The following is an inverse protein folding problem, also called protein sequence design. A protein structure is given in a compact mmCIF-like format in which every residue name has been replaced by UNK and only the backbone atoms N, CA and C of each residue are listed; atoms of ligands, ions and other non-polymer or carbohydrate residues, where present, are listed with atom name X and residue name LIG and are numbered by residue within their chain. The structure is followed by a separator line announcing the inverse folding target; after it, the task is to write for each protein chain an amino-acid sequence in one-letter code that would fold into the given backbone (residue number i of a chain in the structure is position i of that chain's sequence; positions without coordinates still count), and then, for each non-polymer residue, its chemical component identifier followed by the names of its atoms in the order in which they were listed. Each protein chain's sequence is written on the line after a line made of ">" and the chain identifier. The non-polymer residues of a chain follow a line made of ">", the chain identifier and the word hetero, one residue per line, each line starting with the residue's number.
data_IF_940098061232
#
_entry.id   IF_940098061232
#
_cell.length_a   1.000
_cell.length_b   1.000
_cell.length_c   1.000
_cell.angle_alpha   90.00
_cell.angle_beta   90.00
_cell.angle_gamma   90.00
#
_symmetry.space_group_name_H-M   'P 1'
#
loop_
_entity.id
_entity.type
_entity.pdbx_description
1 polymer ?
#
# COMPACT_ATOMS: atom_id res chain seq x y z
N UNK A 1 9.74 35.43 41.83
CA UNK A 1 9.85 33.93 41.51
C UNK A 1 9.22 34.04 40.23
N UNK A 2 10.33 34.30 38.62
CA UNK A 2 9.50 34.27 37.47
C UNK A 2 9.66 33.10 37.36
N UNK A 3 8.41 32.47 36.84
CA UNK A 3 7.96 31.16 36.74
C UNK A 3 7.79 31.41 34.72
N UNK A 4 8.62 30.46 33.84
CA UNK A 4 8.14 29.91 32.34
C UNK A 4 8.78 30.62 31.06
N UNK A 5 9.53 30.41 30.87
CA UNK A 5 10.26 30.11 29.49
C UNK A 5 9.73 28.92 28.98
N UNK A 6 8.71 28.83 27.78
CA UNK A 6 8.57 27.56 26.64
C UNK A 6 7.66 28.14 25.82
N UNK A 7 8.03 29.31 25.10
CA UNK A 7 7.03 28.87 23.75
C UNK A 7 8.62 28.14 22.92
N UNK A 8 8.20 26.96 22.88
CA UNK A 8 9.22 25.97 22.19
C UNK A 8 8.00 26.17 20.92
N UNK A 9 9.55 26.39 20.06
CA UNK A 9 9.10 26.42 18.36
C UNK A 9 8.10 25.72 17.98
N UNK A 10 7.11 26.67 17.09
CA UNK A 10 6.02 25.59 16.16
C UNK A 10 6.75 24.38 15.54
N UNK A 11 7.17 23.44 15.29
CA UNK A 11 7.15 22.36 14.34
C UNK A 11 7.72 23.24 12.60
N UNK A 12 8.46 22.70 12.19
CA UNK A 12 8.63 23.19 10.64
C UNK A 12 7.45 22.42 10.02
N UNK A 13 5.87 23.00 9.58
CA UNK A 13 5.37 22.37 9.14
C UNK A 13 5.98 21.97 7.53
N UNK A 14 6.01 20.41 7.53
CA UNK A 14 7.31 20.14 5.92
C UNK A 14 5.86 20.85 4.87
N UNK A 15 6.05 21.34 4.22
CA UNK A 15 4.82 21.56 2.89
C UNK A 15 4.47 20.70 2.52
N UNK A 16 3.27 20.13 1.79
CA UNK A 16 3.11 19.20 0.82
C UNK A 16 3.50 18.99 -0.13
N UNK A 17 4.94 18.33 -0.45
CA UNK A 17 5.13 18.24 -1.89
C UNK A 17 4.08 17.63 -2.44
N UNK A 18 3.28 18.10 -3.92
CA UNK A 18 2.72 17.99 -4.98
C UNK A 18 3.82 16.89 -5.77
N UNK A 19 3.61 15.68 -6.06
CA UNK A 19 4.05 15.20 -7.11
C UNK A 19 3.38 15.18 -8.21
N UNK A 20 4.07 15.57 -9.84
CA UNK A 20 3.66 14.45 -10.72
C UNK A 20 3.21 13.30 -11.28
N UNK A 21 2.62 12.95 -11.20
CA UNK A 21 1.96 11.27 -11.42
C UNK A 21 3.59 10.38 -11.97
N UNK A 22 3.87 11.51 -13.05
CA UNK A 22 5.70 10.73 -13.93
C UNK A 22 6.96 11.12 -12.38
N UNK A 23 6.84 12.17 -11.70
CA UNK A 23 7.63 12.03 -10.95
C UNK A 23 7.52 11.40 -9.38
N UNK A 24 6.30 10.91 -8.93
CA UNK A 24 6.05 9.95 -8.11
C UNK A 24 6.63 8.73 -8.52
N UNK A 25 6.10 8.18 -9.64
CA UNK A 25 6.71 6.97 -10.11
C UNK A 25 8.11 6.55 -10.07
N UNK A 26 8.98 7.81 -10.63
CA UNK A 26 10.44 8.02 -10.41
C UNK A 26 11.21 7.70 -8.84
N UNK A 27 10.53 8.78 -8.27
CA UNK A 27 10.56 9.13 -6.82
C UNK A 27 10.75 7.41 -6.15
N UNK A 28 9.13 6.71 -6.29
CA UNK A 28 8.71 5.23 -5.60
C UNK A 28 9.53 4.40 -6.24
N UNK A 29 10.72 3.90 -5.66
CA UNK A 29 11.35 2.26 -5.85
C UNK A 29 10.89 1.45 -5.80
N UNK A 30 10.52 0.65 -6.75
CA UNK A 30 9.40 -0.23 -6.39
C UNK A 30 9.75 -1.07 -5.96
N UNK A 31 8.48 -1.18 -4.86
CA UNK A 31 8.74 -2.24 -3.51
C UNK A 31 8.47 -3.42 -4.01
N UNK A 32 9.71 -3.81 -4.68
CA UNK A 32 9.79 -5.51 -4.43
C UNK A 32 9.59 -6.09 -2.87
N UNK A 33 8.33 -6.11 -2.45
CA UNK A 33 7.84 -6.95 -0.90
C UNK A 33 8.37 -8.28 -1.25
N UNK A 34 9.30 -9.14 -0.31
CA UNK A 34 9.70 -10.06 -0.21
C UNK A 34 8.36 -11.26 -0.56
N UNK A 35 8.75 -12.00 -0.92
CA UNK A 35 7.16 -12.99 -0.31
C UNK A 35 6.62 -13.56 0.80
N UNK A 36 7.59 -13.36 2.03
CA UNK A 36 7.51 -13.68 2.79
C UNK A 36 6.67 -12.40 3.66
N UNK A 37 6.59 -11.19 3.52
CA UNK A 37 6.11 -10.07 3.58
C UNK A 37 4.96 -9.93 3.40
N UNK A 38 5.12 -10.29 1.50
CA UNK A 38 3.70 -10.19 1.18
C UNK A 38 2.65 -11.23 1.52
N UNK A 39 3.17 -12.74 1.93
CA UNK A 39 2.37 -13.89 2.41
C UNK A 39 1.55 -13.05 4.19
N UNK A 40 2.25 -12.63 4.66
CA UNK A 40 2.02 -11.67 5.94
C UNK A 40 0.87 -10.47 5.56
N UNK A 41 1.24 -9.40 4.52
CA UNK A 41 -0.13 -8.56 4.31
C UNK A 41 -1.06 -9.47 3.96
N UNK A 42 -0.91 -10.51 2.99
CA UNK A 42 -2.62 -11.11 2.66
C UNK A 42 -3.06 -11.94 3.99
N UNK A 43 -2.39 -12.71 4.34
CA UNK A 43 -2.61 -13.00 5.88
C UNK A 43 -3.44 -11.66 6.91
N UNK A 44 -3.00 -10.50 6.88
CA UNK A 44 -3.62 -9.77 7.68
C UNK A 44 -5.11 -9.09 7.39
N UNK A 45 -5.04 -8.89 6.09
CA UNK A 45 -6.44 -8.55 4.88
C UNK A 45 -7.34 -10.21 4.49
N UNK A 46 -7.30 -10.91 4.97
CA UNK A 46 -8.06 -12.31 4.71
C UNK A 46 -9.26 -11.90 4.82
N UNK A 47 -9.55 -10.95 5.86
CA UNK A 47 -11.45 -10.72 5.85
C UNK A 47 -11.55 -9.07 5.87
N UNK A 48 -12.91 -9.23 4.94
CA UNK A 48 -13.63 -7.56 4.56
C UNK A 48 -13.29 -7.10 6.57
N UNK A 49 -12.58 -5.47 6.44
CA UNK A 49 -13.46 -4.49 7.33
C UNK A 49 -14.46 -4.30 7.40
N UNK A 50 -15.46 -4.78 6.53
CA UNK A 50 -17.09 -4.31 7.04
C UNK A 50 -17.48 -4.96 6.87
N UNK A 51 -17.85 -6.17 6.25
CA UNK A 51 -18.77 -7.38 6.28
C UNK A 51 -17.94 -8.76 6.68
N UNK A 52 -16.71 -8.33 7.44
CA UNK A 52 -16.18 -9.53 7.80
C UNK A 52 -16.42 -11.04 7.22
N UNK A 53 -16.20 -10.83 5.95
CA UNK A 53 -16.30 -12.26 4.84
C UNK A 53 -14.86 -12.71 4.22
N UNK A 54 -14.67 -13.79 4.06
CA UNK A 54 -13.14 -14.06 3.54
C UNK A 54 -13.06 -14.34 2.01
N UNK A 55 -14.18 -13.63 1.04
CA UNK A 55 -14.46 -13.69 -0.05
C UNK A 55 -13.64 -12.11 -0.30
N UNK A 56 -12.12 -11.96 0.15
CA UNK A 56 -11.00 -10.57 -0.43
C UNK A 56 -10.08 -11.29 -1.48
N UNK A 57 -10.44 -10.51 -2.14
CA UNK A 57 -9.17 -10.96 -3.95
C UNK A 57 -7.65 -9.17 -3.40
N UNK A 58 -7.08 -10.11 -3.86
CA UNK A 58 -5.27 -9.09 -4.21
C UNK A 58 -6.00 -7.76 -5.32
N UNK A 59 -5.60 -7.03 -5.17
CA UNK A 59 -5.82 -6.34 -6.60
C UNK A 59 -4.11 -5.99 -6.54
N UNK A 60 -3.50 -6.22 -7.97
CA UNK A 60 -2.14 -6.21 -8.31
C UNK A 60 -2.38 -4.90 -9.36
N UNK A 61 -1.20 -4.06 -9.33
CA UNK A 61 -0.80 -4.07 -10.79
C UNK A 61 -0.11 -4.84 -12.19
N UNK A 62 -0.22 -4.36 -13.45
CA UNK A 62 -0.14 -5.65 -14.24
C UNK A 62 1.72 -5.38 -14.59
N UNK A 63 2.48 -4.82 -13.91
CA UNK A 63 3.45 -4.88 -13.68
C UNK A 63 4.52 -5.94 -12.80
N UNK A 64 3.97 -7.43 -13.12
CA UNK A 64 4.84 -8.45 -12.69
C UNK A 64 5.66 -8.97 -13.55
N UNK A 65 5.90 -10.35 -13.41
CA UNK A 65 7.36 -11.40 -13.64
C UNK A 65 6.67 -11.58 -14.63
N UNK A 66 6.87 -11.82 -15.60
CA UNK A 66 6.65 -12.99 -16.46
C UNK A 66 7.41 -14.12 -16.75
N UNK A 67 6.45 -15.06 -16.80
CA UNK A 67 6.67 -16.43 -17.29
C UNK A 67 7.55 -16.56 -18.54
N UNK A 68 8.20 -17.62 -18.73
CA UNK A 68 8.29 -18.71 -20.32
C UNK A 68 7.34 -18.48 -21.03
N UNK A 69 6.58 -18.86 -20.79
CA UNK A 69 4.78 -18.65 -21.88
C UNK A 69 4.56 -17.09 -22.23
N UNK A 70 5.05 -16.39 -21.19
CA UNK A 70 4.69 -14.54 -21.70
C UNK A 70 3.56 -14.40 -20.86
N UNK A 71 3.07 -15.29 -20.09
CA UNK A 71 2.29 -14.85 -18.98
C UNK A 71 2.43 -14.52 -17.93
N UNK A 72 1.77 -13.58 -17.01
CA UNK A 72 2.13 -12.65 -15.92
C UNK A 72 2.14 -14.16 -14.90
N UNK A 73 3.29 -14.03 -14.23
CA UNK A 73 3.41 -15.27 -12.77
C UNK A 73 2.63 -14.43 -12.11
N UNK A 74 1.42 -15.44 -10.88
CA UNK A 74 0.34 -14.42 -10.25
C UNK A 74 1.50 -14.52 -8.86
N UNK A 75 0.95 -13.35 -8.04
CA UNK A 75 1.72 -12.77 -6.99
C UNK A 75 3.07 -11.92 -6.83
N UNK A 76 3.25 -11.86 -7.66
CA UNK A 76 4.33 -11.22 -8.83
C UNK A 76 4.45 -9.65 -9.21
N UNK A 77 3.11 -9.68 -9.13
CA UNK A 77 2.59 -8.18 -9.21
C UNK A 77 2.55 -7.15 -8.19
N UNK A 78 2.60 -5.70 -8.11
CA UNK A 78 2.61 -4.86 -7.31
C UNK A 78 1.48 -4.80 -6.58
N UNK A 79 1.60 -5.47 -5.13
CA UNK A 79 -0.17 -5.37 -4.51
C UNK A 79 -0.24 -4.02 -4.32
N UNK A 80 -1.51 -3.55 -4.83
CA UNK A 80 -2.16 -2.05 -4.11
C UNK A 80 -3.07 -2.36 -3.29
N UNK A 81 -4.23 -3.04 -3.48
CA UNK A 81 -4.64 -3.05 -2.18
C UNK A 81 -5.86 -4.20 -2.23
N UNK A 82 -6.72 -4.68 -1.61
CA UNK A 82 -7.65 -5.75 -1.47
C UNK A 82 -9.07 -5.10 -1.57
N UNK A 83 -9.93 -6.23 -2.39
CA UNK A 83 -11.36 -6.14 -2.66
C UNK A 83 -12.37 -6.75 -2.04
N UNK A 84 -13.75 -6.79 -1.52
CA UNK A 84 -14.39 -7.57 -0.94
C UNK A 84 -15.20 -8.19 -2.17
N UNK A 85 -15.54 -9.30 -2.71
CA UNK A 85 -16.64 -9.90 -3.83
C UNK A 85 -17.77 -9.83 -3.24
N UNK A 86 -18.03 -9.93 -2.22
CA UNK A 86 -19.31 -10.25 -1.16
C UNK A 86 -20.11 -8.73 -1.05
N UNK A 87 -19.16 -7.42 -0.60
CA UNK A 87 -19.86 -6.39 -0.60
C UNK A 87 -19.46 -5.13 -0.84
N UNK A 88 -18.15 -5.08 -1.95
CA UNK A 88 -17.63 -4.33 -2.68
C UNK A 88 -16.77 -3.59 -2.37
N UNK A 89 -16.56 -3.75 -0.68
CA UNK A 89 -15.35 -3.31 -0.04
C UNK A 89 -14.20 -3.03 -0.86
N UNK A 90 -13.14 -1.73 -0.81
CA UNK A 90 -11.75 -2.10 -1.38
C UNK A 90 -11.25 -1.34 -0.31
N UNK A 91 -9.63 -1.57 -0.35
CA UNK A 91 -8.99 -0.93 0.62
C UNK A 91 -7.82 -0.86 0.61
N UNK A 92 -6.53 -0.08 1.03
CA UNK A 92 -5.44 -0.02 0.43
C UNK A 92 -4.52 -1.36 0.80
N UNK A 93 -3.39 -1.71 0.46
CA UNK A 93 -2.34 -2.54 1.08
C UNK A 93 -1.12 -2.53 1.92
#
# INVERSE_FOLDING_TARGET
>A
MSHLALLTECSVVDEPRIYSFAEFATQRAPRTIAADERARVEFRNRCCPICNRVTVESIELNNGNLGRNGRMVPGTGTLVGFSCNACGHEWPA
#
